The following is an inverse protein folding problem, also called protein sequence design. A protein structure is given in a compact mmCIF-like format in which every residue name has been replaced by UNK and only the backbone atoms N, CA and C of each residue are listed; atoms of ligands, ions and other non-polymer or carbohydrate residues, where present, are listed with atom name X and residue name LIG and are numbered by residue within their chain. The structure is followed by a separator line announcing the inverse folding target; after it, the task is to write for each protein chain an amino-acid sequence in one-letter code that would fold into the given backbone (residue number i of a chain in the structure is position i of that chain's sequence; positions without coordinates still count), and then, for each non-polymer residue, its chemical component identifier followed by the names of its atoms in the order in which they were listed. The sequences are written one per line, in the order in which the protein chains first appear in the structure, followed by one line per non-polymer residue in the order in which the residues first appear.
data_IF_824127293377
#
_entry.id   IF_824127293377
#
_cell.length_a   1.000
_cell.length_b   1.000
_cell.length_c   1.000
_cell.angle_alpha   90.00
_cell.angle_beta   90.00
_cell.angle_gamma   90.00
#
_symmetry.space_group_name_H-M   'P 1'
#
loop_
_entity.id
_entity.type
_entity.pdbx_description
1 polymer ?
#
# COMPACT_ATOMS: atom_id res chain seq x y z
N UNK A 1 1.18 -3.56 14.40
CA UNK A 1 0.81 -5.12 14.51
C UNK A 1 2.40 -6.02 13.84
N UNK A 2 2.85 -5.17 13.20
CA UNK A 2 4.48 -6.50 12.31
C UNK A 2 5.12 -6.53 14.08
N UNK A 3 5.80 -5.63 14.89
CA UNK A 3 6.11 -6.15 15.90
C UNK A 3 4.76 -7.23 17.23
N UNK A 4 4.54 -6.98 17.16
CA UNK A 4 3.70 -8.03 17.79
C UNK A 4 3.44 -9.58 17.36
N UNK A 5 3.03 -9.59 16.00
CA UNK A 5 3.52 -10.66 14.71
C UNK A 5 4.30 -11.79 15.16
N UNK A 6 5.41 -10.79 14.86
CA UNK A 6 6.76 -11.63 15.09
C UNK A 6 7.31 -12.01 16.94
N UNK A 7 6.43 -11.23 17.71
CA UNK A 7 6.56 -11.73 19.27
C UNK A 7 5.97 -12.80 19.28
N UNK A 8 4.50 -12.83 19.15
CA UNK A 8 3.68 -13.49 19.16
C UNK A 8 3.69 -14.93 18.11
N UNK A 9 4.45 -14.68 17.09
CA UNK A 9 4.33 -16.01 15.91
C UNK A 9 5.35 -16.63 16.25
N UNK A 10 6.89 -16.07 16.71
CA UNK A 10 8.38 -16.35 16.57
C UNK A 10 8.63 -15.95 15.22
N UNK A 11 8.25 -15.57 14.32
CA UNK A 11 8.59 -15.53 12.89
C UNK A 11 9.73 -14.46 12.88
N UNK A 12 11.18 -14.82 12.82
CA UNK A 12 12.10 -13.97 12.41
C UNK A 12 12.25 -12.60 11.52
N UNK A 13 12.03 -11.25 11.60
CA UNK A 13 11.05 -10.12 10.48
C UNK A 13 12.48 -10.28 10.25
N UNK A 14 12.58 -10.61 8.77
CA UNK A 14 13.38 -9.65 7.68
C UNK A 14 13.77 -8.43 8.13
N UNK A 15 15.50 -8.45 7.93
CA UNK A 15 16.14 -6.85 7.85
C UNK A 15 15.06 -6.09 7.19
N UNK A 16 14.68 -5.93 6.12
CA UNK A 16 13.68 -5.57 4.84
C UNK A 16 12.25 -5.52 5.74
N UNK A 17 11.96 -5.96 6.57
CA UNK A 17 10.59 -5.97 7.06
C UNK A 17 10.66 -4.76 8.46
N UNK A 18 11.99 -4.91 8.91
CA UNK A 18 12.08 -3.54 9.86
C UNK A 18 12.19 -2.33 9.58
N UNK A 19 13.28 -2.11 8.41
CA UNK A 19 13.28 -1.37 7.95
C UNK A 19 12.29 -0.64 6.89
N UNK A 20 10.84 -1.71 6.97
CA UNK A 20 9.85 -0.70 6.43
C UNK A 20 9.00 -0.54 7.14
N UNK A 21 8.82 -1.30 8.53
CA UNK A 21 7.78 -0.45 9.55
C UNK A 21 8.94 0.62 10.31
N UNK A 22 9.98 0.76 10.13
CA UNK A 22 10.73 2.33 10.81
C UNK A 22 10.76 3.20 9.63
N UNK A 23 10.43 3.13 8.30
CA UNK A 23 10.20 3.69 7.39
C UNK A 23 8.43 4.47 7.53
N UNK A 24 7.63 3.00 7.56
CA UNK A 24 6.35 3.57 7.99
C UNK A 24 6.08 4.67 9.41
N UNK A 25 7.03 4.51 10.21
CA UNK A 25 6.65 5.12 11.58
C UNK A 25 7.41 6.60 11.42
N UNK A 26 8.42 6.81 10.91
CA UNK A 26 9.43 7.53 10.17
C UNK A 26 7.94 8.57 9.35
N UNK A 27 7.39 8.00 8.32
CA UNK A 27 6.80 8.75 7.52
C UNK A 27 5.27 9.05 8.26
N UNK A 28 4.82 8.85 9.04
CA UNK A 28 3.53 8.99 10.14
C UNK A 28 3.85 9.98 10.72
N UNK A 29 5.32 10.52 11.65
CA UNK A 29 5.29 11.08 12.43
C UNK A 29 6.06 12.49 11.19
N UNK A 30 6.46 12.04 10.56
CA UNK A 30 6.47 13.41 9.45
C UNK A 30 5.40 13.77 8.66
N UNK A 31 4.64 12.84 8.36
CA UNK A 31 3.23 12.96 7.77
C UNK A 31 2.36 13.96 9.09
N UNK A 32 2.68 13.67 10.36
CA UNK A 32 1.44 14.60 11.35
C UNK A 32 2.43 15.51 11.74
N UNK A 33 3.40 15.56 11.60
CA UNK A 33 3.93 17.09 11.73
C UNK A 33 3.28 18.24 11.20
N UNK A 34 3.57 17.79 9.75
CA UNK A 34 3.55 18.71 8.72
C UNK A 34 1.75 18.53 8.54
N UNK A 35 0.95 18.20 9.02
CA UNK A 35 -0.50 17.56 9.00
C UNK A 35 -0.96 19.50 9.56
N UNK A 36 -2.06 19.29 8.32
CA UNK A 36 -2.82 20.49 8.68
C UNK A 36 -3.40 20.97 10.03
N UNK A 37 -3.12 22.32 10.73
CA UNK A 37 -3.58 22.56 12.03
C UNK A 37 -5.44 22.28 11.25
N UNK A 38 -6.06 21.58 12.21
CA UNK A 38 -7.54 21.22 11.94
C UNK A 38 -8.63 22.47 12.15
N UNK A 39 -8.90 23.58 11.30
CA UNK A 39 -9.74 24.60 11.66
C UNK A 39 -10.61 24.01 12.54
N UNK A 40 -10.87 24.99 13.70
CA UNK A 40 -11.69 24.42 14.77
C UNK A 40 -13.30 23.93 14.52
N UNK A 41 -13.74 23.20 13.74
CA UNK A 41 -14.96 22.58 13.08
C UNK A 41 -15.23 21.77 14.76
N UNK A 42 -15.62 22.48 15.91
CA UNK A 42 -15.64 22.26 17.20
C UNK A 42 -17.31 21.67 17.28
N UNK A 43 -18.21 22.14 15.90
CA UNK A 43 -19.50 21.93 16.36
C UNK A 43 -20.23 21.37 15.00
N UNK A 44 -21.03 20.61 14.81
CA UNK A 44 -22.09 20.24 14.14
C UNK A 44 -22.15 21.45 12.77
N UNK A 45 -22.51 22.54 13.37
CA UNK A 45 -23.17 23.52 12.34
C UNK A 45 -21.89 23.49 11.68
N UNK A 46 -20.75 24.33 11.67
CA UNK A 46 -19.49 24.32 11.32
C UNK A 46 -18.84 23.23 10.23
N UNK A 47 -19.44 21.54 10.43
CA UNK A 47 -18.99 21.16 9.79
C UNK A 47 -20.38 20.98 8.87
N UNK A 48 -21.60 21.14 9.23
CA UNK A 48 -22.83 21.46 8.19
C UNK A 48 -22.19 22.62 7.51
N UNK A 49 -21.27 23.30 7.36
CA UNK A 49 -21.31 24.60 6.71
C UNK A 49 -20.16 24.27 6.01
N UNK A 50 -19.13 23.77 6.06
CA UNK A 50 -17.81 22.94 5.25
C UNK A 50 -18.81 21.95 4.17
N UNK A 51 -19.74 21.49 4.56
CA UNK A 51 -20.45 20.27 4.02
C UNK A 51 -20.97 20.68 2.90
N UNK A 52 -21.83 22.13 3.15
CA UNK A 52 -22.87 22.64 2.22
C UNK A 52 -22.08 23.76 1.21
N UNK A 53 -20.61 24.00 1.04
CA UNK A 53 -19.70 25.05 0.50
C UNK A 53 -19.71 24.29 -1.05
N UNK A 54 -20.07 25.16 -1.95
CA UNK A 54 -20.00 24.53 -3.25
C UNK A 54 -18.86 24.22 -3.92
N UNK A 55 -17.37 24.58 -3.03
CA UNK A 55 -16.25 23.53 -4.31
C UNK A 55 -16.10 22.21 -3.45
N UNK A 56 -16.82 22.12 -2.03
CA UNK A 56 -16.56 20.78 -1.35
C UNK A 56 -18.22 19.60 -2.18
N UNK A 57 -19.15 20.90 -2.04
CA UNK A 57 -20.34 19.66 -3.04
C UNK A 57 -19.83 19.36 -4.26
N UNK A 58 -19.04 20.14 -5.51
CA UNK A 58 -19.22 19.73 -6.60
C UNK A 58 -17.97 18.78 -6.39
N UNK A 59 -17.36 18.67 -5.82
CA UNK A 59 -16.04 17.59 -5.52
C UNK A 59 -16.76 16.48 -5.03
N UNK A 60 -17.83 16.67 -4.04
CA UNK A 60 -18.42 15.08 -3.46
C UNK A 60 -19.05 14.65 -4.69
N UNK A 61 -19.82 15.41 -5.31
CA UNK A 61 -20.64 15.20 -6.53
C UNK A 61 -20.01 14.37 -7.60
N UNK A 62 -18.57 15.11 -7.63
CA UNK A 62 -17.77 14.07 -8.83
C UNK A 62 -17.06 13.04 -8.51
N UNK A 63 -16.64 13.00 -6.76
CA UNK A 63 -16.55 11.34 -6.58
C UNK A 63 -17.68 10.06 -6.31
N UNK A 64 -19.16 10.97 -5.84
CA UNK A 64 -20.10 9.68 -6.58
C UNK A 64 -20.69 9.72 -7.64
N UNK A 65 -20.48 10.54 -8.41
CA UNK A 65 -20.56 10.24 -9.87
C UNK A 65 -19.51 8.85 -10.46
N UNK A 66 -17.98 9.06 -10.28
CA UNK A 66 -17.09 8.48 -10.51
C UNK A 66 -17.75 7.23 -9.75
N UNK A 67 -18.02 6.94 -8.83
CA UNK A 67 -18.34 5.80 -7.98
C UNK A 67 -19.37 5.03 -8.26
N UNK A 68 -20.46 5.86 -8.63
CA UNK A 68 -21.79 5.27 -9.70
C UNK A 68 -21.40 4.64 -10.69
N UNK A 69 -20.42 5.20 -11.70
CA UNK A 69 -20.14 5.06 -13.23
C UNK A 69 -18.88 3.79 -13.09
N UNK A 70 -18.12 3.61 -11.78
CA UNK A 70 -17.11 2.57 -11.64
C UNK A 70 -17.88 1.69 -11.11
N UNK A 71 -19.04 1.21 -10.25
CA UNK A 71 -20.09 0.43 -9.62
C UNK A 71 -21.04 -0.17 -10.81
N UNK A 72 -21.38 1.03 -11.78
CA UNK A 72 -22.22 0.16 -12.49
C UNK A 72 -21.92 -0.41 -13.92
N UNK A 73 -20.80 0.44 -14.37
CA UNK A 73 -19.88 -0.08 -15.62
C UNK A 73 -18.84 -0.64 -15.71
N UNK A 74 -17.65 -0.19 -15.05
CA UNK A 74 -17.04 -0.50 -15.20
C UNK A 74 -16.42 -1.48 -13.96
N UNK A 75 -16.68 -1.94 -12.34
CA UNK A 75 -16.67 -3.15 -11.96
C UNK A 75 -17.41 -4.35 -12.58
N UNK A 76 -18.40 -4.39 -13.72
CA UNK A 76 -18.88 -5.40 -14.23
C UNK A 76 -18.46 -6.28 -15.29
N UNK A 77 -17.91 -5.06 -16.00
CA UNK A 77 -16.75 -5.30 -16.98
C UNK A 77 -15.59 -5.42 -17.06
N UNK A 78 -14.90 -4.70 -16.41
CA UNK A 78 -13.38 -4.66 -15.95
C UNK A 78 -13.00 -5.51 -14.77
N UNK A 79 -13.73 -4.99 -13.78
CA UNK A 79 -13.26 -5.38 -12.32
C UNK A 79 -11.80 -6.43 -11.95
N UNK A 80 -12.30 -7.44 -12.97
CA UNK A 80 -11.90 -8.96 -12.58
C UNK A 80 -10.50 -8.85 -13.71
N UNK A 81 -10.52 -7.87 -14.48
CA UNK A 81 -8.99 -7.84 -15.21
C UNK A 81 -8.03 -6.78 -14.59
N UNK A 82 -8.98 -6.01 -13.72
CA UNK A 82 -7.79 -4.48 -12.86
C UNK A 82 -8.50 -4.61 -11.59
N UNK A 83 -7.15 -4.63 -11.12
CA UNK A 83 -6.85 -4.40 -9.69
C UNK A 83 -7.47 -3.36 -9.02
N UNK A 84 -7.27 -1.82 -9.44
CA UNK A 84 -7.78 -0.81 -9.92
C UNK A 84 -8.95 -0.42 -9.46
N UNK A 85 -9.31 -1.24 -10.54
CA UNK A 85 -10.63 -0.80 -10.26
C UNK A 85 -11.60 -0.78 -9.16
N UNK A 86 -11.77 -2.26 -8.49
CA UNK A 86 -12.48 -2.90 -6.97
C UNK A 86 -11.62 -1.92 -5.81
N UNK A 87 -10.02 -0.99 -5.91
CA UNK A 87 -9.63 -0.53 -4.89
C UNK A 87 -9.79 0.87 -5.49
N UNK A 88 -9.95 1.48 -6.49
CA UNK A 88 -10.70 2.51 -6.86
C UNK A 88 -11.93 2.60 -5.83
N UNK A 89 -12.97 1.87 -6.52
CA UNK A 89 -14.42 1.91 -5.76
C UNK A 89 -14.05 1.68 -4.13
N UNK A 90 -13.48 0.84 -3.55
CA UNK A 90 -13.61 1.22 -2.22
C UNK A 90 -12.94 2.13 -1.50
N UNK A 91 -11.76 2.93 -2.35
CA UNK A 91 -11.00 4.23 -1.89
C UNK A 91 -11.76 5.16 -1.85
N UNK A 92 -12.52 5.35 -2.75
CA UNK A 92 -13.54 6.90 -3.17
C UNK A 92 -14.65 6.77 -2.10
N UNK A 93 -15.52 5.56 -2.07
CA UNK A 93 -16.48 5.22 -0.64
C UNK A 93 -15.68 5.60 0.58
N UNK A 94 -14.33 5.07 0.83
CA UNK A 94 -13.56 5.01 2.18
C UNK A 94 -13.45 6.37 2.36
N UNK A 95 -13.22 7.16 1.65
CA UNK A 95 -13.19 9.09 2.31
C UNK A 95 -14.60 9.43 2.52
N UNK A 96 -15.68 9.25 2.15
CA UNK A 96 -17.22 9.33 2.83
C UNK A 96 -17.24 8.31 4.29
N UNK A 97 -16.78 7.45 4.20
CA UNK A 97 -16.63 6.59 5.66
C UNK A 97 -15.78 7.33 6.65
N UNK A 98 -14.50 8.41 6.10
CA UNK A 98 -13.66 9.25 6.91
C UNK A 98 -14.11 10.25 7.86
N UNK A 99 -14.55 10.63 6.59
CA UNK A 99 -15.22 11.98 6.66
C UNK A 99 -16.85 11.97 7.44
N UNK A 100 -17.29 10.81 7.51
CA UNK A 100 -18.89 10.14 8.12
C UNK A 100 -18.19 9.90 9.64
N UNK A 101 -17.27 9.56 9.96
CA UNK A 101 -16.54 9.07 11.35
C UNK A 101 -15.76 10.36 12.02
N UNK A 102 -15.05 11.12 10.86
CA UNK A 102 -14.24 12.88 11.87
C UNK A 102 -16.04 13.86 12.26
N UNK A 103 -17.23 13.72 11.13
CA UNK A 103 -18.12 14.57 12.06
C UNK A 103 -19.18 13.59 12.82
N UNK A 104 -19.07 12.39 12.98
CA UNK A 104 -19.57 11.37 14.22
C UNK A 104 -18.94 12.01 15.44
N UNK A 105 -17.53 11.94 15.45
CA UNK A 105 -16.67 12.29 16.15
C UNK A 105 -17.08 13.61 17.35
N UNK A 106 -17.44 14.62 15.86
CA UNK A 106 -17.33 15.71 16.64
C UNK A 106 -19.19 15.78 17.28
N UNK A 107 -19.80 15.05 16.75
CA UNK A 107 -21.50 14.65 17.11
C UNK A 107 -21.31 14.07 18.63
N UNK A 108 -20.25 12.99 18.87
CA UNK A 108 -19.94 12.27 20.25
C UNK A 108 -20.00 13.49 21.09
N UNK A 109 -18.63 13.87 20.83
CA UNK A 109 -18.27 15.05 21.66
C UNK A 109 -19.22 16.33 21.91
N UNK A 110 -20.24 16.69 21.32
CA UNK A 110 -21.26 17.76 21.77
C UNK A 110 -22.20 16.93 22.17
N UNK A 111 -22.16 15.57 22.06
CA UNK A 111 -23.58 15.03 23.29
C UNK A 111 -22.78 14.87 24.35
N UNK A 112 -21.89 14.64 24.49
CA UNK A 112 -21.19 14.60 26.02
C UNK A 112 -21.19 15.90 26.59
N UNK A 113 -21.03 16.86 25.85
CA UNK A 113 -20.90 18.69 26.20
C UNK A 113 -22.75 18.97 26.38
N UNK A 114 -23.63 18.26 26.33
CA UNK A 114 -24.89 18.37 26.49
C UNK A 114 -25.47 18.93 25.08
N UNK A 115 -24.98 18.98 24.40
CA UNK A 115 -25.66 20.10 22.60
C UNK A 115 -26.78 18.89 22.59
N UNK A 116 -27.51 19.63 21.66
CA UNK A 116 -28.79 18.43 21.14
C UNK A 116 -28.18 17.84 19.69
N UNK A 117 -27.23 17.21 19.99
CA UNK A 117 -26.60 16.80 18.43
C UNK A 117 -27.60 16.03 17.79
N UNK A 118 -27.90 14.79 18.21
CA UNK A 118 -29.15 13.98 17.83
C UNK A 118 -30.61 14.24 17.24
N UNK A 119 -31.00 15.83 17.77
CA UNK A 119 -32.03 16.32 16.82
C UNK A 119 -31.37 17.00 15.29
N UNK A 120 -30.20 17.21 15.31
CA UNK A 120 -29.39 17.95 14.29
C UNK A 120 -29.79 16.59 12.97
N UNK A 121 -30.14 16.90 12.41
CA UNK A 121 -30.12 16.12 11.22
C UNK A 121 -29.06 15.35 10.06
N UNK A 122 -27.88 16.47 10.61
CA UNK A 122 -26.41 15.67 9.79
C UNK A 122 -25.91 14.63 10.46
N UNK A 123 -26.45 14.36 11.81
CA UNK A 123 -25.90 13.29 12.48
C UNK A 123 -26.23 11.89 12.14
N UNK A 124 -27.70 12.17 11.80
CA UNK A 124 -28.56 10.97 11.10
C UNK A 124 -27.89 10.73 10.01
N UNK A 125 -27.81 11.57 8.72
CA UNK A 125 -26.95 11.62 7.41
C UNK A 125 -25.47 10.80 7.47
N UNK A 126 -25.07 10.76 8.66
CA UNK A 126 -23.57 10.54 8.75
C UNK A 126 -23.51 9.24 9.23
N UNK A 127 -24.59 9.00 9.92
CA UNK A 127 -24.72 7.59 10.76
C UNK A 127 -25.28 6.45 9.25
N UNK A 128 -26.12 6.93 8.64
CA UNK A 128 -26.63 6.10 7.61
C UNK A 128 -25.18 5.80 6.24
N UNK A 129 -24.38 7.02 5.99
CA UNK A 129 -23.90 7.08 4.88
C UNK A 129 -22.34 6.14 5.87
N UNK A 130 -22.06 6.26 6.90
CA UNK A 130 -20.92 5.35 7.46
C UNK A 130 -21.86 4.12 7.18
N UNK A 131 -22.67 3.52 7.45
CA UNK A 131 -23.10 2.08 7.67
C UNK A 131 -23.23 1.97 5.90
N UNK A 132 -23.29 2.71 5.18
CA UNK A 132 -23.79 2.53 3.58
C UNK A 132 -22.32 2.22 3.37
N UNK A 133 -21.42 3.12 3.76
CA UNK A 133 -20.37 3.22 2.87
C UNK A 133 -19.31 2.16 3.75
N UNK A 134 -19.61 1.34 4.69
CA UNK A 134 -18.12 0.54 4.90
C UNK A 134 -18.73 -0.63 5.01
N UNK A 135 -20.49 -0.90 4.29
CA UNK A 135 -20.58 -2.39 3.95
C UNK A 135 -20.26 -1.89 2.18
N UNK A 136 -20.50 -1.45 1.65
CA UNK A 136 -19.66 -0.88 0.29
C UNK A 136 -18.25 -1.34 0.14
N UNK A 137 -17.34 -0.58 1.06
CA UNK A 137 -15.58 -1.09 0.83
C UNK A 137 -15.62 -2.60 1.24
N UNK A 138 -16.16 -2.99 2.44
CA UNK A 138 -16.07 -4.27 2.74
C UNK A 138 -16.41 -5.32 1.90
N UNK A 139 -17.42 -5.00 0.82
CA UNK A 139 -18.09 -6.11 -0.28
C UNK A 139 -17.04 -5.67 -1.18
N UNK A 140 -16.40 -4.80 -1.81
CA UNK A 140 -15.49 -4.33 -2.71
C UNK A 140 -13.86 -5.03 -2.35
N UNK A 141 -13.74 -4.60 -1.19
CA UNK A 141 -11.86 -5.40 -0.57
C UNK A 141 -12.06 -6.80 -0.70
N UNK A 142 -13.26 -7.49 -0.22
CA UNK A 142 -13.45 -8.95 0.35
C UNK A 142 -13.51 -9.25 -1.57
N UNK A 143 -14.13 -8.66 -2.54
CA UNK A 143 -13.86 -9.12 -3.85
C UNK A 143 -12.22 -9.24 -4.53
N UNK A 144 -11.68 -7.86 -4.31
CA UNK A 144 -10.71 -7.83 -5.33
C UNK A 144 -9.57 -9.16 -4.25
N UNK A 145 -9.81 -9.24 -2.64
CA UNK A 145 -8.99 -10.23 -2.25
C UNK A 145 -8.60 -11.74 -2.55
N UNK A 146 -10.26 -11.83 -3.14
CA UNK A 146 -10.47 -13.21 -3.56
C UNK A 146 -9.78 -14.02 -4.92
N UNK A 147 -10.04 -12.14 -5.80
CA UNK A 147 -9.50 -12.58 -7.20
C UNK A 147 -7.96 -12.29 -7.24
N UNK A 148 -7.44 -11.05 -7.01
CA UNK A 148 -5.78 -10.79 -6.71
C UNK A 148 -4.95 -11.20 -5.34
N UNK A 149 -3.87 -11.43 -5.69
CA UNK A 149 -2.68 -11.30 -4.76
C UNK A 149 -2.65 -9.97 -3.69
N UNK A 150 -3.08 -10.87 -2.75
CA UNK A 150 -2.99 -10.08 -1.39
C UNK A 150 -1.86 -8.56 -1.23
N UNK A 151 -0.60 -9.18 -1.23
CA UNK A 151 0.73 -9.21 -1.56
C UNK A 151 0.66 -7.58 -2.42
N UNK A 152 -0.05 -7.53 -3.27
CA UNK A 152 -0.33 -6.63 -4.07
C UNK A 152 -1.86 -5.42 -3.47
N UNK A 153 -2.57 -6.61 -3.53
CA UNK A 153 -3.74 -5.56 -3.06
C UNK A 153 -3.85 -4.55 -2.07
N UNK A 154 -2.64 -4.93 -0.62
CA UNK A 154 -2.89 -4.11 0.69
C UNK A 154 -2.07 -2.86 0.53
N UNK A 155 -1.12 -2.59 -0.60
CA UNK A 155 -0.21 -1.77 -0.87
C UNK A 155 -0.79 -0.67 -2.04
N UNK A 156 -1.05 -1.22 -2.69
CA UNK A 156 -1.75 -0.56 -3.48
C UNK A 156 -3.84 0.20 -3.31
N UNK A 157 -3.90 -0.58 -2.35
CA UNK A 157 -5.12 -0.10 -1.60
C UNK A 157 -4.70 0.84 -0.54
N UNK A 158 -3.87 1.03 0.23
CA UNK A 158 -3.15 1.79 1.22
C UNK A 158 -2.71 2.97 0.27
N UNK A 159 -2.10 3.20 -0.81
CA UNK A 159 -2.20 4.29 -1.36
C UNK A 159 -2.80 5.04 -2.45
N UNK A 160 -4.55 4.04 -2.87
CA UNK A 160 -4.97 4.61 -3.18
C UNK A 160 -6.06 5.28 -2.29
N UNK A 161 -6.48 4.83 -1.44
CA UNK A 161 -7.60 5.02 -0.12
C UNK A 161 -6.84 6.39 0.57
N UNK A 162 -5.44 6.35 1.14
CA UNK A 162 -4.63 7.47 1.61
C UNK A 162 -4.96 8.64 0.89
N UNK A 163 -4.31 8.57 -0.65
CA UNK A 163 -4.63 10.05 -1.71
C UNK A 163 -5.93 10.41 -1.36
N UNK A 164 -6.75 9.60 -1.81
CA UNK A 164 -8.44 10.13 -2.13
C UNK A 164 -8.90 10.96 -0.35
N UNK A 165 -8.43 10.42 0.86
CA UNK A 165 -8.79 10.49 1.46
C UNK A 165 -8.25 12.20 2.05
N UNK A 166 -6.93 12.01 1.82
CA UNK A 166 -5.65 13.45 2.12
C UNK A 166 -6.70 14.76 1.57
N UNK A 167 -7.08 14.04 -0.10
CA UNK A 167 -7.66 14.98 -0.92
C UNK A 167 -9.32 15.63 -0.20
N UNK A 168 -9.82 15.04 -0.12
CA UNK A 168 -10.77 14.91 0.64
C UNK A 168 -11.34 15.80 2.01
N UNK A 169 -10.23 15.05 2.57
CA UNK A 169 -9.84 16.44 3.97
C UNK A 169 -9.39 17.53 3.59
N UNK A 170 -8.33 17.89 2.80
CA UNK A 170 -7.76 19.15 2.54
C UNK A 170 -9.09 19.91 1.98
N UNK A 171 -9.72 19.30 1.19
CA UNK A 171 -11.22 19.54 0.23
C UNK A 171 -12.23 20.05 1.14
N UNK A 172 -12.38 19.67 2.01
CA UNK A 172 -13.44 19.46 2.92
C UNK A 172 -13.24 20.23 4.22
N UNK A 173 -11.98 21.06 4.87
CA UNK A 173 -11.66 21.63 5.70
C UNK A 173 -10.81 22.79 5.15
N UNK A 174 -10.56 22.90 4.13
CA UNK A 174 -10.21 23.95 3.02
C UNK A 174 -8.40 24.21 3.88
N UNK A 175 -7.71 23.69 4.15
CA UNK A 175 -6.83 23.28 4.69
C UNK A 175 -5.69 23.92 3.88
N UNK A 176 -5.92 23.69 2.55
CA UNK A 176 -5.03 24.29 1.68
C UNK A 176 -4.94 25.66 1.78
N UNK A 177 -5.80 26.73 2.09
CA UNK A 177 -5.79 28.37 2.51
C UNK A 177 -4.44 28.68 3.57
N UNK A 178 -4.55 27.59 4.27
CA UNK A 178 -3.86 27.80 5.55
C UNK A 178 -2.09 27.05 5.16
N UNK A 179 -2.75 26.03 4.88
CA UNK A 179 -1.12 25.33 4.48
C UNK A 179 0.59 25.87 3.98
N UNK A 180 1.24 25.98 4.62
CA UNK A 180 2.62 26.60 3.74
C UNK A 180 3.12 25.10 2.84
N UNK A 181 3.44 25.77 1.93
CA UNK A 181 3.86 25.27 0.94
C UNK A 181 4.99 23.91 1.82
N UNK A 182 5.87 24.42 2.72
CA UNK A 182 6.82 23.62 3.51
C UNK A 182 5.82 22.32 4.11
N UNK A 183 4.57 22.65 4.87
CA UNK A 183 3.77 21.73 5.11
C UNK A 183 3.11 20.47 3.82
N UNK A 184 2.83 21.08 3.07
CA UNK A 184 2.58 20.60 1.69
C UNK A 184 3.34 19.18 1.70
N UNK A 185 4.91 19.82 1.42
CA UNK A 185 6.06 18.84 1.08
C UNK A 185 6.49 18.01 2.10
N UNK A 186 6.12 18.33 3.58
CA UNK A 186 6.37 17.85 4.14
C UNK A 186 5.50 16.44 4.68
N UNK A 187 4.14 16.62 4.20
CA UNK A 187 2.91 15.65 4.38
C UNK A 187 2.98 14.63 2.89
N UNK A 188 3.11 15.49 2.14
CA UNK A 188 3.51 14.31 0.61
C UNK A 188 4.77 13.24 0.87
N UNK A 189 6.20 13.52 1.03
CA UNK A 189 7.11 13.52 1.76
C UNK A 189 7.01 12.13 2.28
N UNK A 190 6.10 12.53 3.97
CA UNK A 190 5.83 11.70 4.99
C UNK A 190 4.98 10.66 4.48
N UNK A 191 3.33 10.68 3.61
CA UNK A 191 3.00 9.58 2.52
C UNK A 191 4.02 8.75 1.91
N UNK A 192 4.94 9.11 1.23
CA UNK A 192 5.69 8.64 0.01
C UNK A 192 6.81 7.90 0.61
N UNK A 193 7.18 8.20 2.25
CA UNK A 193 7.91 7.11 2.83
C UNK A 193 7.08 6.27 3.34
N UNK A 194 5.86 6.30 4.16
CA UNK A 194 4.99 5.58 4.64
C UNK A 194 4.47 4.25 3.56
N UNK A 195 4.38 4.84 2.29
CA UNK A 195 4.22 4.08 0.59
C UNK A 195 5.65 3.00 0.61
N UNK A 196 6.88 3.56 0.76
CA UNK A 196 7.81 2.66 0.67
C UNK A 196 7.96 1.89 1.92
N UNK A 197 7.56 2.16 2.75
CA UNK A 197 7.63 1.48 4.26
C UNK A 197 6.65 -0.01 3.53
N UNK A 198 5.85 0.57 3.13
CA UNK A 198 4.37 -0.39 3.36
C UNK A 198 4.85 -1.55 2.28
N UNK A 199 5.27 -1.03 1.04
CA UNK A 199 6.16 -1.85 -0.15
C UNK A 199 7.24 -2.61 0.07
N UNK A 200 8.02 -1.97 1.09
CA UNK A 200 9.34 -2.88 1.51
C UNK A 200 8.31 -4.26 2.39
N UNK A 201 7.58 -4.07 3.42
CA UNK A 201 6.75 -4.75 4.54
C UNK A 201 6.47 -5.79 3.61
N UNK A 202 5.00 -5.75 2.53
CA UNK A 202 4.79 -6.60 1.25
C UNK A 202 5.80 -7.12 0.22
N UNK A 203 6.34 -6.45 -0.26
CA UNK A 203 7.52 -7.24 -1.36
C UNK A 203 8.24 -8.05 -0.91
N UNK A 204 9.03 -7.67 0.12
CA UNK A 204 9.93 -8.71 0.82
C UNK A 204 9.51 -9.76 2.13
N UNK A 205 8.34 -9.97 2.60
CA UNK A 205 7.77 -10.73 2.78
C UNK A 205 8.28 -11.87 3.31
N UNK A 206 8.57 -12.66 2.12
CA UNK A 206 8.81 -13.76 1.55
C UNK A 206 10.37 -14.03 1.38
N UNK A 207 11.43 -13.14 1.20
CA UNK A 207 12.63 -12.72 1.09
C UNK A 207 13.16 -13.48 2.56
N UNK A 208 13.77 -14.27 2.77
CA UNK A 208 14.62 -14.58 4.29
C UNK A 208 15.84 -14.22 3.75
N UNK A 209 16.24 -12.65 3.78
CA UNK A 209 17.71 -12.16 3.47
C UNK A 209 18.09 -12.32 5.20
N UNK A 210 18.78 -13.58 5.01
CA UNK A 210 19.47 -13.76 6.88
C UNK A 210 20.57 -13.03 6.84
N UNK A 211 21.07 -12.11 7.22
CA UNK A 211 22.21 -11.78 7.24
C UNK A 211 23.50 -12.50 7.74
N UNK A 212 23.64 -13.56 7.74
CA UNK A 212 24.49 -14.70 7.74
C UNK A 212 24.58 -15.31 6.21
N UNK A 213 24.04 -14.64 5.04
CA UNK A 213 24.43 -14.74 3.30
C UNK A 213 25.57 -13.81 3.08
N UNK A 214 25.56 -12.47 3.85
CA UNK A 214 25.94 -11.67 3.32
C UNK A 214 27.21 -11.34 2.91
N UNK A 215 28.38 -12.59 3.84
CA UNK A 215 29.52 -12.65 3.37
C UNK A 215 29.74 -13.43 2.19
N UNK A 216 28.87 -14.07 1.47
CA UNK A 216 29.09 -14.81 0.52
C UNK A 216 28.83 -14.03 -1.14
N UNK A 217 28.01 -12.63 -0.68
CA UNK A 217 27.86 -11.94 -1.81
C UNK A 217 28.84 -11.12 -1.85
N UNK A 218 29.67 -10.84 -0.85
CA UNK A 218 30.90 -9.29 -0.95
C UNK A 218 32.21 -10.33 -1.21
N UNK A 219 32.31 -11.51 -0.76
CA UNK A 219 33.36 -12.46 -1.22
C UNK A 219 33.37 -13.08 -2.93
N UNK A 220 31.98 -12.44 -3.79
CA UNK A 220 32.10 -12.99 -4.92
C UNK A 220 32.09 -11.60 -6.37
N UNK A 221 32.91 -10.60 -5.24
CA UNK A 221 33.23 -10.15 -6.48
C UNK A 221 34.33 -10.47 -7.26
N UNK A 222 34.26 -11.99 -7.96
CA UNK A 222 34.82 -12.32 -9.76
C UNK A 222 35.05 -11.50 -10.33
N UNK A 223 36.18 -11.00 -11.13
CA UNK A 223 36.03 -10.12 -11.96
C UNK A 223 34.96 -10.71 -12.99
N UNK A 224 34.14 -9.71 -13.95
CA UNK A 224 33.85 -9.80 -15.03
C UNK A 224 34.08 -11.45 -16.28
N UNK A 225 33.46 -11.97 -16.77
CA UNK A 225 34.07 -12.92 -17.72
C UNK A 225 34.76 -12.30 -18.60
N UNK A 226 36.09 -12.35 -18.99
CA UNK A 226 36.60 -12.17 -20.12
C UNK A 226 36.02 -13.55 -20.83
N UNK A 227 35.80 -12.87 -22.24
CA UNK A 227 35.25 -13.68 -23.22
C UNK A 227 36.70 -14.10 -24.22
N UNK A 228 37.24 -15.52 -23.63
CA UNK A 228 38.33 -16.14 -24.48
C UNK A 228 37.20 -16.24 -26.08
N UNK A 229 38.05 -15.76 -26.70
CA UNK A 229 37.94 -16.26 -28.64
C UNK A 229 38.31 -17.46 -28.09
N UNK A 230 37.24 -18.35 -29.42
CA UNK A 230 37.19 -19.57 -29.31
C UNK A 230 38.40 -20.37 -30.72
N UNK A 231 39.73 -19.79 -30.44
CA UNK A 231 40.74 -20.14 -31.84
C UNK A 231 42.10 -21.00 -31.51
N UNK A 232 42.08 -21.25 -30.20
CA UNK A 232 42.92 -22.00 -29.41
C UNK A 232 43.06 -23.39 -29.18
N UNK A 233 42.02 -24.16 -29.54
CA UNK A 233 41.67 -25.12 -29.07
C UNK A 233 42.20 -26.72 -30.14
N UNK A 234 42.17 -25.92 -31.23
CA UNK A 234 41.62 -26.81 -32.38
C UNK A 234 43.65 -27.38 -33.39
N UNK A 235 44.43 -26.61 -32.50
CA UNK A 235 45.80 -26.63 -33.06
C UNK A 235 46.61 -27.94 -32.51
N UNK A 236 45.91 -28.26 -31.25
CA UNK A 236 46.75 -29.07 -29.92
C UNK A 236 46.23 -30.37 -30.13
N UNK A 237 45.30 -30.83 -31.35
CA UNK A 237 44.82 -32.34 -30.74
C UNK A 237 45.14 -32.89 -32.14
N UNK A 238 45.85 -32.59 -32.74
CA UNK A 238 46.42 -33.14 -34.21
C UNK A 238 47.67 -33.89 -34.27
N UNK A 239 48.60 -33.24 -32.97
CA UNK A 239 49.98 -34.07 -33.22
C UNK A 239 50.35 -35.38 -31.82
N UNK A 240 49.04 -35.70 -31.37
CA UNK A 240 49.69 -36.44 -30.55
C UNK A 240 49.11 -38.27 -30.30
N UNK A 241 48.78 -38.64 -31.49
CA UNK A 241 48.05 -39.81 -31.82
C UNK A 241 49.48 -40.75 -32.55
N UNK A 242 50.53 -41.10 -32.30
CA UNK A 242 51.61 -42.06 -32.82
C UNK A 242 51.43 -43.53 -31.68
N UNK A 243 50.59 -44.20 -31.88
CA UNK A 243 51.37 -45.56 -30.84
C UNK A 243 51.72 -46.19 -30.10
N UNK A 244 51.77 -47.51 -29.80
CA UNK A 244 50.86 -48.73 -29.73
C UNK A 244 50.67 -49.48 -28.21
N UNK A 245 50.71 -50.58 -28.50
CA UNK A 245 50.26 -52.06 -27.43
C UNK A 245 49.66 -51.87 -25.91
N UNK A 246 49.26 -53.38 -25.73
CA UNK A 246 49.52 -54.66 -26.10
C UNK A 246 47.80 -55.00 -25.65
N UNK A 247 47.55 -56.02 -25.58
CA UNK A 247 46.72 -57.22 -25.50
C UNK A 247 45.87 -57.50 -24.20
N UNK A 248 44.56 -58.31 -24.20
CA UNK A 248 43.40 -57.94 -23.10
C UNK A 248 43.69 -59.68 -22.29
N UNK A 249 42.66 -59.50 -20.88
CA UNK A 249 41.70 -60.70 -20.59
C UNK A 249 41.29 -60.21 -18.92
N UNK A 250 40.41 -60.85 -18.63
CA UNK A 250 39.44 -61.73 -18.62
C UNK A 250 37.59 -61.26 -17.66
N UNK A 251 36.96 -61.51 -18.46
CA UNK A 251 35.00 -61.64 -17.77
C UNK A 251 34.97 -62.74 -16.83
N UNK A 252 34.36 -62.19 -15.58
CA UNK A 252 33.88 -63.07 -15.10
C UNK A 252 32.47 -62.79 -14.30
N UNK A 253 31.68 -62.82 -14.73
CA UNK A 253 30.20 -63.08 -14.36
C UNK A 253 30.27 -64.27 -12.52
N UNK A 254 29.76 -63.37 -12.10
CA UNK A 254 29.14 -65.15 -10.94
C UNK A 254 27.06 -64.38 -10.93
N UNK A 255 26.42 -65.52 -10.64
CA UNK A 255 24.98 -65.37 -10.58
C UNK A 255 24.44 -64.90 -9.19
#
# INVERSE_FOLDING_TARGET
SAILSSYLLGERLNLLGKLGCLLSLVGSTVMVIHAPEDEEVTTLEDMTSKLKEPGFLAYAAILLALCFLLIFFLAPRYGQRNILIYLTICSVIGAFSVSSVKGLGIAIKGFFAGQPVLQHPLTWILVITLVASITTQINYLNKSLDIFNTSLVFPIYYVLFTTIVITTSIILFKEWVTMTVVDIIGTVCGFLTIILGVFLLHAFKDMDVSLGNLPQVLQNEQPAPVTRDDKNILIEVDNSSIAPEDKPKVFMLYT
#
